data_IF_645029983758
#
_entry.id   IF_645029983758
#
_cell.length_a   1.000
_cell.length_b   1.000
_cell.length_c   1.000
_cell.angle_alpha   90.00
_cell.angle_beta   90.00
_cell.angle_gamma   90.00
#
_symmetry.space_group_name_H-M   'P 1'
#
loop_
_entity.id
_entity.type
_entity.pdbx_description
1 polymer ?
#
# COMPACT_ATOMS: atom_id res chain seq x y z
N UNK A 1 4.46 8.44 16.74
CA UNK A 1 4.02 7.93 15.65
C UNK A 1 5.32 8.26 14.21
N UNK A 2 6.26 8.11 13.51
CA UNK A 2 6.99 8.59 12.47
C UNK A 2 8.02 7.59 11.73
N UNK A 3 7.82 8.19 10.40
CA UNK A 3 8.56 7.69 9.35
C UNK A 3 9.51 8.02 9.74
N UNK A 4 10.70 6.75 10.25
CA UNK A 4 12.24 6.78 10.04
C UNK A 4 12.98 6.24 9.05
N UNK A 5 13.74 7.17 8.27
CA UNK A 5 14.72 6.57 7.22
C UNK A 5 16.32 6.15 8.06
N UNK A 6 16.28 4.39 7.26
CA UNK A 6 17.54 4.24 7.79
C UNK A 6 18.52 4.63 6.46
N UNK A 7 20.06 6.16 7.09
CA UNK A 7 20.22 6.48 6.49
C UNK A 7 21.40 5.71 5.58
N UNK A 8 21.78 4.34 6.41
CA UNK A 8 23.04 3.67 6.02
C UNK A 8 22.01 1.68 4.89
N UNK A 9 21.17 2.38 4.62
CA UNK A 9 20.71 1.46 3.68
C UNK A 9 21.23 1.51 2.68
N UNK A 10 21.47 0.08 1.99
CA UNK A 10 22.11 -0.31 0.65
C UNK A 10 21.05 -0.33 -0.44
N UNK A 11 21.71 -0.22 -1.33
CA UNK A 11 20.77 -0.10 -3.08
C UNK A 11 20.16 -1.65 -2.90
N UNK A 12 19.11 -1.43 -2.70
CA UNK A 12 18.35 -2.51 -3.04
C UNK A 12 17.55 -3.06 -1.64
N UNK A 13 17.74 -2.58 -1.15
CA UNK A 13 17.52 -2.29 0.76
C UNK A 13 15.92 -1.36 0.84
N UNK A 14 15.34 -1.52 1.80
CA UNK A 14 13.93 -0.47 2.34
C UNK A 14 14.79 0.35 2.71
N UNK A 15 14.80 1.66 2.39
CA UNK A 15 15.14 2.50 2.90
C UNK A 15 14.43 3.20 4.48
N UNK A 16 13.57 2.32 5.00
CA UNK A 16 12.74 2.43 6.29
C UNK A 16 13.39 1.66 7.39
N UNK A 17 13.56 2.30 8.47
CA UNK A 17 14.03 2.24 9.92
C UNK A 17 12.84 0.70 10.46
N UNK A 18 13.65 -0.66 10.50
CA UNK A 18 12.91 -1.87 10.78
C UNK A 18 12.13 -1.43 12.08
N UNK A 19 12.70 -0.90 12.79
CA UNK A 19 12.09 -1.37 14.29
C UNK A 19 11.56 0.54 14.77
N UNK A 20 12.14 1.32 14.15
CA UNK A 20 11.48 2.77 14.22
C UNK A 20 10.68 3.11 13.36
N UNK A 21 10.33 2.82 11.96
CA UNK A 21 8.77 3.33 11.19
C UNK A 21 7.71 2.23 11.63
N UNK A 22 6.72 2.74 11.38
CA UNK A 22 5.78 1.92 11.50
C UNK A 22 5.76 0.53 10.49
N UNK A 23 4.72 -0.33 11.02
CA UNK A 23 5.26 -1.56 10.18
C UNK A 23 4.58 -1.39 8.75
N UNK A 24 3.77 -0.74 8.60
CA UNK A 24 3.40 0.06 7.01
C UNK A 24 4.03 0.57 6.42
N UNK A 25 4.89 0.99 6.83
CA UNK A 25 6.30 1.62 5.36
C UNK A 25 6.59 0.70 5.55
N UNK A 26 6.85 -0.30 6.18
CA UNK A 26 8.29 -1.36 6.00
C UNK A 26 7.67 -2.54 5.32
N UNK A 27 6.53 -2.37 4.99
CA UNK A 27 5.21 -3.80 4.37
C UNK A 27 5.52 -3.11 3.16
N UNK A 28 6.35 -4.32 1.68
CA UNK A 28 6.37 -4.23 0.98
C UNK A 28 5.02 -4.09 -0.19
N UNK A 29 4.03 -4.68 0.47
CA UNK A 29 2.77 -4.54 -0.26
C UNK A 29 2.11 -2.95 -0.11
N UNK A 30 2.44 -2.08 0.65
CA UNK A 30 2.07 -0.70 0.92
C UNK A 30 3.28 0.28 0.24
N UNK A 31 4.45 -0.47 -0.83
CA UNK A 31 5.25 0.20 -1.73
C UNK A 31 4.44 1.38 -2.27
N UNK A 32 4.92 2.51 -2.39
CA UNK A 32 3.91 3.55 -3.52
C UNK A 32 5.09 3.50 -4.71
N UNK A 33 4.41 2.88 -5.22
CA UNK A 33 4.96 3.02 -7.00
C UNK A 33 4.55 4.20 -8.03
N UNK A 34 3.51 4.34 -8.12
CA UNK A 34 2.76 5.29 -8.77
C UNK A 34 1.57 6.71 -7.94
N UNK A 35 1.11 7.77 -8.48
CA UNK A 35 0.45 8.68 -7.88
C UNK A 35 -0.32 9.27 -8.79
N UNK A 36 -1.61 8.45 -8.62
CA UNK A 36 -2.64 8.39 -7.34
C UNK A 36 -2.40 7.00 -7.12
N UNK A 37 -2.52 6.25 -6.04
CA UNK A 37 -2.58 4.87 -5.50
C UNK A 37 -3.55 5.09 -4.45
N UNK A 38 -4.91 4.32 -4.86
CA UNK A 38 -5.95 4.26 -3.98
C UNK A 38 -5.82 2.48 -3.29
N UNK A 39 -5.80 2.51 -2.05
CA UNK A 39 -6.08 1.30 -1.26
C UNK A 39 -7.19 0.90 -0.37
N UNK A 40 -7.72 -0.32 -0.45
CA UNK A 40 -8.90 -0.32 0.34
C UNK A 40 -8.98 -1.47 1.08
N UNK A 41 -9.49 -1.00 2.33
CA UNK A 41 -9.78 -1.70 3.82
C UNK A 41 -11.06 -2.50 3.87
N UNK A 42 -11.48 -3.14 4.41
CA UNK A 42 -12.36 -3.65 4.96
C UNK A 42 -12.86 -3.07 6.56
N UNK A 43 -13.70 -3.06 7.48
CA UNK A 43 -14.34 -2.66 8.45
C UNK A 43 -13.40 -3.15 9.74
N UNK A 44 -12.77 -4.40 9.25
CA UNK A 44 -11.86 -4.98 10.43
C UNK A 44 -10.33 -5.03 10.10
N UNK A 45 -10.34 -3.36 9.00
CA UNK A 45 -8.61 -3.05 8.65
C UNK A 45 -7.73 -4.46 7.90
N UNK A 46 -8.62 -5.22 7.11
CA UNK A 46 -7.98 -6.17 6.42
C UNK A 46 -7.88 -5.92 5.02
N UNK A 47 -6.65 -5.48 4.23
CA UNK A 47 -6.92 -5.07 2.91
C UNK A 47 -7.14 -6.10 1.70
N UNK A 48 -7.69 -5.48 0.87
CA UNK A 48 -8.57 -6.07 0.12
C UNK A 48 -8.29 -5.96 -1.22
N UNK A 49 -7.70 -4.52 -1.49
CA UNK A 49 -6.82 -4.64 -2.53
C UNK A 49 -6.28 -2.91 -2.99
N UNK A 50 -5.77 -2.52 -4.45
CA UNK A 50 -5.61 -1.87 -4.70
C UNK A 50 -6.32 -0.70 -5.82
N UNK A 51 -5.85 0.35 -6.45
CA UNK A 51 -5.72 0.78 -7.80
C UNK A 51 -4.39 1.24 -7.70
N UNK A 52 -3.83 1.28 -9.03
CA UNK A 52 -2.52 1.94 -9.30
C UNK A 52 -2.73 2.79 -10.44
N UNK A 53 -2.50 4.13 -10.04
CA UNK A 53 -2.50 5.01 -11.26
C UNK A 53 -3.79 5.14 -11.91
N UNK A 54 -4.22 4.44 -12.83
CA UNK A 54 -4.83 4.44 -13.83
C UNK A 54 -5.81 2.93 -13.59
N UNK A 55 -7.11 3.02 -13.31
CA UNK A 55 -8.22 1.36 -13.12
C UNK A 55 -7.73 0.81 -14.72
N UNK A 56 -8.27 -0.56 -13.93
CA UNK A 56 -8.35 -1.59 -15.46
C UNK A 56 -9.26 -1.18 -16.75
N UNK A 57 -10.27 -0.51 -16.22
CA UNK A 57 -11.81 0.25 -17.29
C UNK A 57 -12.29 1.44 -16.33
N UNK A 58 -12.69 1.32 -15.39
CA UNK A 58 -13.37 2.44 -14.67
C UNK A 58 -13.22 2.43 -12.88
N UNK A 59 -13.00 3.67 -12.31
CA UNK A 59 -12.47 3.40 -11.09
C UNK A 59 -13.68 2.94 -10.30
N UNK A 60 -15.26 2.81 -10.82
CA UNK A 60 -16.00 2.37 -10.27
C UNK A 60 -16.53 0.73 -10.06
N UNK A 61 -15.83 0.22 -11.44
CA UNK A 61 -15.82 -1.30 -11.94
C UNK A 61 -14.69 -1.89 -10.98
N UNK A 62 -13.44 -1.37 -10.89
CA UNK A 62 -12.31 -1.68 -10.21
C UNK A 62 -12.81 -1.85 -9.00
N UNK A 63 -13.15 -0.93 -8.41
CA UNK A 63 -13.77 -0.54 -7.11
C UNK A 63 -15.01 -1.78 -6.59
N UNK A 64 -15.82 -2.16 -7.55
CA UNK A 64 -16.53 -3.01 -7.51
C UNK A 64 -15.95 -4.71 -7.52
N UNK A 65 -14.93 -4.62 -7.97
CA UNK A 65 -13.97 -5.94 -8.33
C UNK A 65 -13.59 -6.00 -7.32
N UNK A 66 -13.13 -5.30 -6.15
CA UNK A 66 -12.26 -5.00 -5.10
C UNK A 66 -13.08 -5.52 -3.92
N UNK A 67 -13.88 -5.07 -3.89
CA UNK A 67 -15.10 -5.18 -3.20
C UNK A 67 -15.94 -6.87 -3.24
N UNK A 68 -16.57 -6.74 -4.05
CA UNK A 68 -17.30 -8.59 -4.27
C UNK A 68 -16.34 -9.55 -3.67
N UNK A 69 -14.26 -9.79 -4.01
CA UNK A 69 -13.84 -10.54 -3.45
C UNK A 69 -14.17 -11.02 -2.30
N UNK A 70 -14.58 -10.20 -1.12
CA UNK A 70 -14.65 -10.27 0.14
C UNK A 70 -16.13 -10.84 0.75
N UNK A 71 -16.86 -10.96 -0.23
CA UNK A 71 -18.70 -11.22 -0.10
C UNK A 71 -18.93 -13.07 0.02
#
# INVERSE_FOLDING_TARGET
YGIMVNALHRPGESPWHKTRSPPEATNPKFDLKAIPTFYFFNKNNEYLGQIIEHPKETIEDDTLEILKETS
#
